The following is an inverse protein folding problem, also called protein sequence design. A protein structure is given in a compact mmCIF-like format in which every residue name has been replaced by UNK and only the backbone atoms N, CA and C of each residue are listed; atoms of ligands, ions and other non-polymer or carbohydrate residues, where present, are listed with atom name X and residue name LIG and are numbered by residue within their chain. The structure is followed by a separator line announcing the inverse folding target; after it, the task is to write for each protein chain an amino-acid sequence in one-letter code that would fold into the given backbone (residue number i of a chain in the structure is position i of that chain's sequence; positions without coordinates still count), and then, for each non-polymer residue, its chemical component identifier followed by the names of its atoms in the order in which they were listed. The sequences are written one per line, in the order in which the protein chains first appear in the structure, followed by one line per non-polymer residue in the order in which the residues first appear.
data_IF_652729578229
#
_entry.id   IF_652729578229
#
_cell.length_a   1.000
_cell.length_b   1.000
_cell.length_c   1.000
_cell.angle_alpha   90.00
_cell.angle_beta   90.00
_cell.angle_gamma   90.00
#
_symmetry.space_group_name_H-M   'P 1'
#
loop_
_entity.id
_entity.type
_entity.pdbx_description
1 polymer ?
#
# COMPACT_ATOMS: atom_id res chain seq x y z
N UNK A 1 6.36 10.54 2.49
CA UNK A 1 5.79 9.94 1.85
C UNK A 1 5.74 8.25 2.65
N UNK A 2 4.54 7.47 2.70
CA UNK A 2 4.33 6.74 3.59
C UNK A 2 4.90 5.51 3.19
N UNK A 3 6.21 5.21 3.60
CA UNK A 3 6.52 3.74 3.78
C UNK A 3 5.97 3.51 4.99
N UNK A 4 5.94 2.12 5.12
CA UNK A 4 5.20 1.24 6.02
C UNK A 4 6.13 0.13 7.37
N UNK A 5 5.83 0.96 8.61
CA UNK A 5 6.92 0.77 9.43
C UNK A 5 6.42 -0.73 10.50
N UNK A 6 6.52 -1.48 10.82
CA UNK A 6 6.47 -2.20 11.87
C UNK A 6 7.23 -1.91 12.78
N UNK A 7 6.64 -2.81 13.93
CA UNK A 7 7.81 -2.68 15.21
C UNK A 7 8.67 -4.42 15.36
N UNK A 8 8.18 -4.83 14.49
CA UNK A 8 8.01 -6.65 14.58
C UNK A 8 8.28 -6.96 12.65
N UNK A 9 8.84 -7.79 12.72
CA UNK A 9 8.98 -9.04 11.20
C UNK A 9 7.11 -9.62 11.73
N UNK A 10 6.80 -9.11 11.51
CA UNK A 10 4.89 -9.73 12.07
C UNK A 10 3.99 -9.22 11.68
N UNK A 11 2.98 -9.68 11.20
CA UNK A 11 1.42 -9.04 10.38
C UNK A 11 0.99 -8.77 12.33
N UNK A 12 0.10 -7.66 12.02
CA UNK A 12 -0.47 -7.03 13.10
C UNK A 12 -2.32 -8.14 13.05
N UNK A 13 -2.28 -8.40 12.45
CA UNK A 13 -3.63 -9.46 12.30
C UNK A 13 -3.40 -11.11 11.33
N UNK A 14 -4.67 -11.61 11.13
CA UNK A 14 -4.52 -12.72 10.46
C UNK A 14 -4.31 -12.20 8.81
N UNK A 15 -3.57 -13.27 8.42
CA UNK A 15 -3.48 -12.91 7.00
C UNK A 15 -4.40 -12.83 6.01
N UNK A 16 -4.34 -11.94 4.68
CA UNK A 16 -5.34 -11.67 4.45
C UNK A 16 -5.87 -12.80 2.99
N UNK A 17 -7.26 -13.26 3.54
CA UNK A 17 -7.53 -14.29 2.23
C UNK A 17 -8.46 -13.22 1.38
N UNK A 18 -8.40 -13.30 -0.02
CA UNK A 18 -8.24 -12.33 -0.92
C UNK A 18 -8.22 -13.40 -2.58
N UNK A 19 -9.14 -13.22 -2.94
CA UNK A 19 -8.91 -14.05 -4.24
C UNK A 19 -8.53 -13.39 -5.84
N UNK A 20 -8.44 -11.43 -5.16
CA UNK A 20 -7.70 -10.69 -6.29
C UNK A 20 -6.46 -10.09 -5.72
N UNK A 21 -6.33 -9.79 -4.46
CA UNK A 21 -5.20 -9.23 -4.17
C UNK A 21 -4.11 -10.67 -3.55
N UNK A 22 -4.00 -11.11 -4.03
CA UNK A 22 -2.71 -12.74 -4.15
C UNK A 22 -1.51 -12.40 -3.73
N UNK A 23 -0.81 -13.15 -3.26
CA UNK A 23 0.91 -12.98 -3.20
C UNK A 23 1.40 -13.07 -4.94
N UNK A 24 0.88 -13.84 -5.62
CA UNK A 24 1.93 -13.66 -6.57
C UNK A 24 1.23 -12.35 -7.44
N UNK A 25 0.29 -12.01 -7.33
CA UNK A 25 -0.23 -10.57 -8.01
C UNK A 25 0.81 -9.60 -7.20
N UNK A 26 1.02 -9.42 -5.61
CA UNK A 26 1.75 -8.65 -5.12
C UNK A 26 3.31 -9.15 -5.55
N UNK A 27 3.96 -9.97 -5.53
CA UNK A 27 5.22 -10.39 -5.99
C UNK A 27 5.13 -10.15 -7.71
N UNK A 28 4.52 -10.18 -8.51
CA UNK A 28 4.52 -9.70 -9.92
C UNK A 28 4.58 -8.12 -9.60
N UNK A 29 3.70 -7.26 -9.50
CA UNK A 29 4.38 -5.94 -8.92
C UNK A 29 5.42 -5.72 -8.68
N UNK A 30 5.59 -6.42 -7.26
CA UNK A 30 7.01 -6.11 -7.13
C UNK A 30 8.18 -6.26 -7.89
N UNK A 31 8.02 -7.24 -8.70
CA UNK A 31 9.19 -7.36 -9.88
C UNK A 31 9.20 -6.76 -11.03
N UNK A 32 7.71 -6.13 -11.42
CA UNK A 32 7.87 -5.67 -12.24
C UNK A 32 8.47 -3.90 -12.07
N UNK A 33 8.13 -3.35 -10.70
CA UNK A 33 9.11 -2.40 -9.73
C UNK A 33 10.15 -2.57 -9.49
N UNK A 34 11.07 -3.57 -10.19
CA UNK A 34 12.77 -3.68 -10.06
C UNK A 34 13.68 -2.39 -10.58
N UNK A 35 12.72 -1.67 -11.61
CA UNK A 35 13.23 -0.39 -11.82
C UNK A 35 13.29 0.20 -10.80
N UNK A 36 12.84 0.29 -10.00
CA UNK A 36 12.80 1.31 -8.71
C UNK A 36 14.34 1.13 -7.81
N UNK A 37 15.28 2.04 -7.47
CA UNK A 37 16.41 1.59 -6.46
C UNK A 37 15.97 1.33 -5.25
N UNK A 38 17.05 0.33 -4.49
CA UNK A 38 16.95 0.00 -3.11
C UNK A 38 16.87 1.55 -2.44
N UNK A 39 15.65 1.71 -1.39
CA UNK A 39 15.28 2.17 -0.43
C UNK A 39 14.31 3.78 -1.11
N UNK A 40 14.71 3.92 -2.39
CA UNK A 40 13.72 4.78 -2.93
C UNK A 40 11.78 4.26 -3.25
N UNK A 41 11.47 5.00 -3.52
CA UNK A 41 9.66 4.78 -3.80
C UNK A 41 9.41 5.17 -5.22
N UNK A 42 8.55 5.18 -5.42
CA UNK A 42 7.91 5.98 -7.11
C UNK A 42 6.35 6.19 -6.38
N UNK A 43 5.69 6.92 -7.15
CA UNK A 43 4.26 6.75 -7.17
C UNK A 43 3.60 6.88 -8.15
N UNK A 44 2.40 6.47 -8.85
CA UNK A 44 1.77 6.34 -9.48
C UNK A 44 0.50 6.98 -9.76
N UNK A 45 0.46 7.57 -10.64
CA UNK A 45 -1.25 8.14 -10.45
C UNK A 45 -2.05 7.12 -11.43
N UNK A 46 -3.34 6.63 -10.67
CA UNK A 46 -4.05 5.85 -10.78
C UNK A 46 -5.04 6.48 -12.03
N UNK A 47 -5.66 6.03 -12.96
CA UNK A 47 -6.87 6.27 -13.94
C UNK A 47 -7.84 6.65 -12.75
N UNK A 48 -8.83 7.51 -12.95
CA UNK A 48 -10.13 8.40 -12.27
C UNK A 48 -11.05 7.75 -13.61
N UNK A 49 -11.51 7.01 -13.79
CA UNK A 49 -12.27 6.54 -14.98
C UNK A 49 -13.92 7.25 -14.53
N UNK A 50 -14.82 7.78 -14.95
CA UNK A 50 -15.57 8.07 -14.03
C UNK A 50 -16.56 7.46 -15.36
N UNK A 51 -17.56 6.38 -14.33
CA UNK A 51 -18.13 5.56 -15.73
C UNK A 51 -19.27 6.37 -15.42
N UNK A 52 -19.35 6.86 -17.13
CA UNK A 52 -20.55 7.96 -17.52
C UNK A 52 -22.26 7.23 -17.41
N UNK A 53 -22.26 5.67 -17.34
CA UNK A 53 -23.22 4.93 -17.52
C UNK A 53 -23.08 4.03 -16.89
N UNK A 54 -24.31 4.26 -16.05
CA UNK A 54 -25.47 2.94 -15.29
C UNK A 54 -25.06 2.66 -14.38
N UNK A 55 -26.00 2.63 -12.88
CA UNK A 55 -26.37 1.95 -11.98
C UNK A 55 -25.87 1.01 -11.33
N UNK A 56 -24.32 1.03 -11.38
CA UNK A 56 -23.53 0.37 -10.41
C UNK A 56 -22.64 1.34 -9.53
N UNK A 57 -22.60 0.83 -8.54
CA UNK A 57 -21.96 1.43 -7.27
C UNK A 57 -20.26 0.82 -7.95
N UNK A 58 -19.87 1.09 -8.68
CA UNK A 58 -18.43 0.76 -9.17
C UNK A 58 -17.63 1.93 -8.22
N UNK A 59 -16.99 1.43 -7.11
CA UNK A 59 -16.27 2.30 -6.52
C UNK A 59 -15.01 2.09 -7.17
N UNK A 60 -14.55 3.54 -7.36
CA UNK A 60 -13.29 3.89 -7.95
C UNK A 60 -11.97 3.51 -7.84
N UNK A 61 -10.90 3.23 -8.11
CA UNK A 61 -9.63 3.19 -7.57
C UNK A 61 -9.20 4.29 -6.92
N UNK A 62 -8.14 3.99 -6.17
CA UNK A 62 -7.16 5.39 -5.32
C UNK A 62 -6.75 5.86 -6.49
N UNK A 63 -6.83 7.75 -5.50
CA UNK A 63 -5.63 8.34 -6.94
C UNK A 63 -4.27 8.12 -6.83
N UNK A 64 -3.80 7.77 -6.22
CA UNK A 64 -2.18 7.27 -6.15
C UNK A 64 -2.21 6.04 -5.54
N UNK A 65 -0.50 5.44 -5.87
CA UNK A 65 -0.35 4.50 -5.67
C UNK A 65 1.16 4.78 -5.31
N UNK A 66 1.31 3.87 -4.11
CA UNK A 66 2.82 4.17 -4.05
C UNK A 66 3.25 2.18 -4.07
N UNK A 67 5.04 2.07 -4.51
CA UNK A 67 5.09 0.71 -4.82
C UNK A 67 6.88 1.13 -3.44
N UNK A 68 6.69 0.16 -2.50
CA UNK A 68 7.81 0.06 -2.02
C UNK A 68 8.43 -1.42 -1.89
N UNK A 69 9.47 -1.19 -2.82
CA UNK A 69 9.78 -2.86 -3.62
C UNK A 69 11.08 -3.27 -2.62
N UNK A 70 11.33 -2.86 -1.12
CA UNK A 70 12.61 -3.59 -0.71
C UNK A 70 12.08 -3.81 0.74
N UNK A 71 12.69 -5.05 1.37
CA UNK A 71 12.35 -5.33 2.89
C UNK A 71 13.57 -4.70 3.69
N UNK A 72 14.00 -3.54 4.49
CA UNK A 72 14.35 -2.74 5.52
C UNK A 72 14.32 -2.97 6.76
N UNK A 73 15.36 -3.36 7.70
CA UNK A 73 15.57 -3.02 9.44
C UNK A 73 15.93 -1.49 9.40
N UNK A 74 15.14 -1.17 10.50
CA UNK A 74 15.70 -0.05 10.63
C UNK A 74 15.62 0.17 12.04
N UNK A 75 16.97 0.50 12.76
CA UNK A 75 17.34 0.49 13.92
C UNK A 75 17.41 1.56 14.53
N UNK A 76 17.05 2.36 15.43
CA UNK A 76 16.91 3.99 16.17
C UNK A 76 17.25 3.77 17.30
N UNK A 77 18.78 4.98 17.98
CA UNK A 77 18.94 4.75 19.50
C UNK A 77 17.39 5.26 20.46
N UNK A 78 16.58 6.08 19.89
CA UNK A 78 15.44 7.09 20.25
C UNK A 78 14.38 6.16 20.42
N UNK A 79 13.90 5.05 19.63
CA UNK A 79 12.63 4.62 19.16
C UNK A 79 12.48 3.07 19.08
N UNK A 80 13.71 2.69 19.31
CA UNK A 80 14.07 1.51 18.93
C UNK A 80 13.94 1.09 17.51
N UNK A 81 13.72 -0.65 17.38
CA UNK A 81 13.88 -0.86 16.18
C UNK A 81 12.51 -1.43 15.45
N UNK A 82 12.37 -1.34 14.23
CA UNK A 82 11.61 -1.45 13.09
C UNK A 82 11.67 -1.96 12.06
N UNK A 83 10.95 -2.29 11.41
CA UNK A 83 10.91 -3.45 10.12
C UNK A 83 9.95 -2.88 9.05
N UNK A 84 10.22 -2.49 8.19
CA UNK A 84 9.68 -2.10 6.73
C UNK A 84 9.49 -3.36 5.80
N UNK A 85 8.22 -3.81 5.40
CA UNK A 85 7.95 -4.92 4.53
C UNK A 85 7.68 -3.94 3.28
N UNK A 86 8.11 -5.08 2.26
CA UNK A 86 7.75 -4.84 0.88
C UNK A 86 6.11 -4.06 0.88
N UNK A 87 5.76 -3.04 0.23
CA UNK A 87 4.16 -2.43 0.29
C UNK A 87 3.93 -2.12 -0.94
N UNK A 88 2.74 -1.96 -0.76
CA UNK A 88 1.54 -1.14 -1.68
C UNK A 88 0.83 -0.29 -1.03
N UNK A 89 1.12 0.72 -1.26
CA UNK A 89 0.28 1.66 -0.53
C UNK A 89 -0.40 3.01 -1.28
N UNK A 90 -1.82 3.36 -1.16
CA UNK A 90 -2.73 3.61 -1.79
C UNK A 90 -3.57 4.93 -1.23
N UNK A 91 -4.06 5.65 -1.82
CA UNK A 91 -4.46 7.52 -1.18
C UNK A 91 -5.28 8.12 -2.09
N UNK A 92 -5.80 8.74 -1.57
CA UNK A 92 -6.49 10.34 -2.64
C UNK A 92 -5.99 10.99 -2.84
N UNK A 93 -5.62 11.55 -1.16
CA UNK A 93 -5.07 13.15 -1.50
C UNK A 93 -3.84 12.69 -0.79
N UNK A 94 -2.92 14.01 -1.75
CA UNK A 94 -1.49 14.39 -1.04
C UNK A 94 -1.73 15.44 -0.61
N UNK A 95 -2.18 15.56 1.16
CA UNK A 95 -1.87 16.42 2.40
C UNK A 95 -0.84 16.97 3.11
N UNK A 96 -0.42 15.87 2.98
CA UNK A 96 1.12 15.78 4.22
C UNK A 96 2.34 14.81 3.70
N UNK A 97 3.29 14.67 4.17
CA UNK A 97 4.27 13.78 3.70
C UNK A 97 3.81 12.11 3.99
N UNK A 98 3.12 11.98 5.42
CA UNK A 98 2.12 11.00 5.52
C UNK A 98 0.72 11.25 5.22
N UNK A 99 0.27 10.67 3.81
CA UNK A 99 -1.26 11.38 3.27
C UNK A 99 -2.20 11.19 5.20
N UNK A 100 -3.38 12.22 5.18
CA UNK A 100 -4.25 12.01 6.36
C UNK A 100 -4.68 10.89 6.59
N UNK A 101 -5.29 9.89 5.37
CA UNK A 101 -5.88 8.64 5.24
C UNK A 101 -5.23 7.63 4.29
N UNK A 102 -4.19 6.73 4.34
CA UNK A 102 -3.65 5.77 3.04
C UNK A 102 -3.72 4.15 3.57
N UNK A 103 -4.10 3.78 2.47
CA UNK A 103 -4.45 2.13 2.58
C UNK A 103 -3.26 1.80 2.23
N UNK A 104 -2.54 0.20 3.37
CA UNK A 104 -1.40 -0.28 2.94
C UNK A 104 -1.13 -1.92 2.53
N UNK A 105 -0.89 -2.67 1.83
CA UNK A 105 -1.05 -3.63 1.56
C UNK A 105 0.83 -4.18 1.74
N UNK A 106 0.94 -5.02 2.68
CA UNK A 106 2.21 -5.35 2.72
C UNK A 106 2.34 -6.83 2.81
N UNK A 107 3.73 -7.22 2.13
CA UNK A 107 4.01 -8.64 2.64
C UNK A 107 5.31 -9.08 3.69
N UNK A 108 4.72 -10.03 4.41
CA UNK A 108 6.00 -10.57 5.65
C UNK A 108 5.62 -11.68 5.52
N UNK A 109 6.51 -12.57 5.14
CA UNK A 109 7.14 -14.49 4.73
C UNK A 109 6.11 -14.43 4.03
N UNK A 110 5.83 -14.40 2.98
CA UNK A 110 4.95 -14.63 2.18
C UNK A 110 3.15 -14.65 2.40
N UNK A 111 3.05 -14.12 3.49
CA UNK A 111 1.89 -13.54 3.97
C UNK A 111 1.61 -11.84 3.85
N UNK A 112 0.25 -11.63 3.41
CA UNK A 112 -0.05 -10.74 2.82
C UNK A 112 -0.83 -10.12 4.30
N UNK A 113 -0.72 -8.55 4.02
CA UNK A 113 -1.48 -8.49 5.43
C UNK A 113 -2.57 -6.86 4.67
N UNK A 114 -3.70 -6.65 5.31
CA UNK A 114 -4.58 -5.22 4.43
C UNK A 114 -4.36 -4.25 5.72
N UNK A 115 -4.40 -3.12 5.46
CA UNK A 115 -4.12 -1.87 6.91
C UNK A 115 -4.60 -0.39 6.02
N UNK A 116 -5.30 0.48 7.16
CA UNK A 116 -5.84 1.63 6.65
C UNK A 116 -4.54 2.34 7.70
N UNK A 117 -4.32 3.25 7.88
CA UNK A 117 -3.62 4.59 8.74
C UNK A 117 -4.29 5.68 8.85
N UNK A 118 -4.44 6.11 9.49
CA UNK A 118 -5.06 7.67 9.78
C UNK A 118 -3.51 8.66 10.19
N UNK A 119 -3.01 9.04 9.58
CA UNK A 119 -2.16 10.04 9.83
C UNK A 119 -2.13 11.58 9.36
N UNK A 120 -1.52 12.44 9.37
CA UNK A 120 -1.53 13.76 8.68
C UNK A 120 -0.34 14.54 8.83
N UNK A 121 -0.13 15.81 8.89
CA UNK A 121 0.84 16.89 8.68
C UNK A 121 1.79 16.27 10.26
N UNK A 122 1.26 16.49 11.45
CA UNK A 122 2.18 16.39 12.81
C UNK A 122 2.23 14.74 13.14
N UNK A 123 1.84 13.59 12.05
CA UNK A 123 2.86 12.61 12.27
C UNK A 123 3.77 12.20 12.06
N UNK A 124 4.77 11.96 13.14
CA UNK A 124 6.28 11.37 13.27
C UNK A 124 5.90 9.71 12.66
N UNK A 125 7.32 9.79 11.71
CA UNK A 125 7.57 7.83 11.29
C UNK A 125 7.19 7.17 12.31
N UNK A 126 7.48 7.07 13.24
CA UNK A 126 7.64 6.14 14.59
C UNK A 126 6.60 5.71 15.25
N UNK A 127 5.18 6.39 14.78
CA UNK A 127 3.84 6.33 15.08
C UNK A 127 3.50 5.38 14.60
N UNK A 128 3.47 5.59 13.18
CA UNK A 128 2.77 4.75 12.15
C UNK A 128 2.30 3.18 12.79
N UNK A 129 3.21 2.09 13.31
CA UNK A 129 2.88 0.94 13.64
C UNK A 129 1.99 1.19 14.92
N UNK A 130 1.87 2.44 15.27
CA UNK A 130 0.47 2.69 16.31
C UNK A 130 -1.08 2.92 15.77
N UNK A 131 -0.87 3.16 14.70
CA UNK A 131 -1.70 4.20 14.02
C UNK A 131 -2.66 3.39 12.61
N UNK A 132 -1.94 1.81 12.68
CA UNK A 132 -2.59 0.84 11.94
C UNK A 132 -3.92 -0.01 12.30
N UNK A 133 -4.90 -0.10 11.67
CA UNK A 133 -5.81 -0.78 11.81
C UNK A 133 -6.86 -1.38 10.58
N UNK A 134 -7.37 -2.82 11.16
CA UNK A 134 -7.78 -3.76 9.76
C UNK A 134 -8.44 -2.91 8.87
N UNK A 135 -8.57 -3.17 7.78
CA UNK A 135 -9.79 -2.48 7.08
C UNK A 135 -10.83 -3.45 6.95
N UNK A 136 -12.01 -3.35 7.19
CA UNK A 136 -13.31 -3.93 7.46
C UNK A 136 -14.37 -3.62 6.34
N UNK A 137 -14.05 -2.48 6.10
CA UNK A 137 -15.44 -1.90 4.69
C UNK A 137 -15.21 -2.56 3.76
N UNK A 138 -16.30 -3.20 3.47
CA UNK A 138 -16.34 -4.15 1.69
C UNK A 138 -15.72 -2.72 1.20
N UNK A 139 -16.13 -1.42 0.85
CA UNK A 139 -16.41 -0.48 -0.08
C UNK A 139 -14.96 -0.36 -0.37
N UNK A 140 -13.84 -0.05 0.98
CA UNK A 140 -12.57 0.29 0.86
C UNK A 140 -11.54 -1.07 0.14
N UNK A 141 -11.98 -2.67 0.43
CA UNK A 141 -11.48 -3.59 0.02
C UNK A 141 -11.68 -3.35 -1.53
N UNK A 142 -12.47 -3.23 -2.07
CA UNK A 142 -13.11 -3.17 -4.01
C UNK A 142 -12.70 -2.44 -4.45
N UNK A 143 -12.30 -1.43 -3.47
CA UNK A 143 -11.25 -0.08 -4.00
C UNK A 143 -10.08 -0.41 -4.34
N UNK A 144 -9.63 -1.01 -2.94
CA UNK A 144 -7.73 -2.00 -3.44
C UNK A 144 -7.40 -2.52 -4.09
N UNK A 145 -8.98 -3.59 -4.56
CA UNK A 145 -8.96 -4.82 -5.76
C UNK A 145 -8.79 -3.99 -6.85
N UNK A 146 -9.16 -2.68 -7.12
CA UNK A 146 -9.39 -2.28 -8.51
C UNK A 146 -8.11 -1.13 -8.53
N UNK A 147 -7.29 -0.76 -7.19
CA UNK A 147 -6.38 -0.68 -7.18
C UNK A 147 -4.66 -1.25 -7.85
N UNK A 148 -4.47 -2.03 -7.25
CA UNK A 148 -4.38 -2.99 -7.83
C UNK A 148 -3.88 -3.92 -9.06
N UNK A 149 -5.32 -3.96 -9.34
CA UNK A 149 -5.40 -4.01 -10.89
C UNK A 149 -5.08 -3.50 -11.44
N UNK A 150 -5.30 -1.62 -11.08
CA UNK A 150 -4.77 -0.37 -12.36
C UNK A 150 -3.36 -0.26 -12.57
N UNK A 151 -2.43 -0.58 -10.81
CA UNK A 151 -1.50 -0.31 -10.82
C UNK A 151 -0.88 -1.49 -11.57
N UNK A 152 -1.29 -2.78 -11.74
CA UNK A 152 -0.26 -4.08 -12.54
C UNK A 152 -0.38 -3.81 -13.80
N UNK A 153 -1.80 -2.94 -14.29
CA UNK A 153 -1.94 -2.71 -15.87
C UNK A 153 -1.33 -1.59 -16.10
N UNK A 154 -0.05 -0.89 -15.31
CA UNK A 154 0.44 0.52 -15.36
C UNK A 154 1.97 -0.16 -16.02
N UNK A 155 1.95 -0.97 -14.89
CA UNK A 155 3.41 -1.43 -14.49
C UNK A 155 3.48 -2.49 -15.85
N UNK A 156 2.42 -3.39 -16.49
CA UNK A 156 2.76 -4.49 -17.40
C UNK A 156 3.03 -3.44 -18.53
N UNK A 157 1.75 -2.55 -19.11
CA UNK A 157 2.90 -1.29 -20.68
C UNK A 157 3.87 -0.81 -20.42
N UNK A 158 4.48 -0.67 -19.37
CA UNK A 158 6.00 -0.05 -19.10
C UNK A 158 6.86 -1.36 -19.43
N UNK A 159 6.29 -2.31 -19.79
CA UNK A 159 7.61 -3.25 -19.77
C UNK A 159 7.81 -3.69 -21.09
N UNK A 160 6.52 -3.15 -22.12
CA UNK A 160 6.74 -3.67 -23.17
C UNK A 160 7.66 -2.44 -24.10
#
# INVERSE_FOLDING_TARGET
MPRIYYRERKLHNEPLENNVITTDIFNEIIRMASFIPEGELQIFELPQESSSFFFWKNDKAFKYAVVWNAEMPHTTYEYGDFFLPKALVFYDVKDAYFPSEYFSIVNIDDALEVGVSRAGINTAWYEQPLLWHKVTQPKCMRRLEKSVKELHNILSKTND
#
